data_IF_101914960232
#
_entry.id   IF_101914960232
#
_cell.length_a   1.000
_cell.length_b   1.000
_cell.length_c   1.000
_cell.angle_alpha   90.00
_cell.angle_beta   90.00
_cell.angle_gamma   90.00
#
_symmetry.space_group_name_H-M   'P 1'
#
loop_
_entity.id
_entity.type
_entity.pdbx_description
1 polymer ?
#
# COMPACT_ATOMS: atom_id res chain seq x y z
N UNK A 1 -13.91 15.67 -33.71
CA UNK A 1 -14.64 15.15 -32.42
C UNK A 1 -14.21 15.65 -31.20
N UNK A 2 -14.36 16.49 -29.92
CA UNK A 2 -13.27 16.16 -29.01
C UNK A 2 -12.08 15.56 -28.75
N UNK A 3 -11.74 15.67 -28.54
CA UNK A 3 -10.20 14.60 -28.39
C UNK A 3 -10.80 14.62 -26.23
N UNK A 4 -11.29 13.51 -26.32
CA UNK A 4 -11.41 13.12 -24.71
C UNK A 4 -9.86 13.00 -24.12
N UNK A 5 -9.26 14.16 -22.99
CA UNK A 5 -8.09 13.83 -22.41
C UNK A 5 -8.90 13.33 -21.10
N UNK A 6 -7.89 12.05 -20.43
CA UNK A 6 -7.97 11.45 -19.25
C UNK A 6 -6.95 11.93 -18.33
N UNK A 7 -7.07 12.17 -17.40
CA UNK A 7 -6.43 12.32 -16.22
C UNK A 7 -5.88 10.78 -15.51
N UNK A 8 -5.24 9.86 -15.85
CA UNK A 8 -4.73 9.00 -15.34
C UNK A 8 -4.18 9.46 -13.53
N UNK A 9 -4.30 8.87 -13.22
CA UNK A 9 -4.24 9.21 -11.30
C UNK A 9 -3.09 8.31 -11.18
N UNK A 10 -1.52 7.95 -10.88
CA UNK A 10 -0.79 7.09 -10.87
C UNK A 10 0.66 7.42 -9.72
N UNK A 11 1.52 6.01 -9.61
CA UNK A 11 2.85 6.60 -8.47
C UNK A 11 3.25 7.64 -8.97
N UNK A 12 4.22 8.58 -8.00
CA UNK A 12 4.80 9.40 -8.77
C UNK A 12 6.58 9.11 -8.36
N UNK A 13 6.69 7.44 -7.52
CA UNK A 13 7.56 6.99 -7.42
C UNK A 13 7.37 5.22 -7.52
N UNK A 14 8.35 4.63 -8.55
CA UNK A 14 8.03 3.43 -8.31
C UNK A 14 9.52 2.33 -8.22
N UNK A 15 9.88 2.08 -6.95
CA UNK A 15 11.02 1.60 -7.00
C UNK A 15 11.12 -0.10 -6.65
N UNK A 16 11.79 -0.59 -7.88
CA UNK A 16 11.81 -2.11 -7.79
C UNK A 16 13.29 -2.85 -7.56
N UNK A 17 13.08 -3.12 -7.31
CA UNK A 17 14.80 -4.04 -6.64
C UNK A 17 15.53 -4.66 -5.32
N UNK A 18 16.80 -4.74 -5.72
CA UNK A 18 17.66 -5.18 -4.61
C UNK A 18 17.65 -3.83 -3.24
N UNK A 19 17.72 -4.00 -1.89
CA UNK A 19 17.45 -2.93 -1.30
C UNK A 19 16.98 -1.69 -0.98
N UNK A 20 15.83 -1.73 -1.57
CA UNK A 20 15.47 -0.29 -2.27
C UNK A 20 14.26 -0.06 -1.26
N UNK A 21 14.33 -0.78 -0.25
CA UNK A 21 13.86 -0.13 0.77
C UNK A 21 14.75 1.26 1.42
N UNK A 22 15.48 1.42 1.75
CA UNK A 22 16.59 1.93 2.03
C UNK A 22 16.13 3.36 0.89
N UNK A 23 15.29 3.35 -0.05
CA UNK A 23 14.78 4.86 -1.06
C UNK A 23 13.94 5.32 -0.37
N UNK A 24 13.52 4.62 1.02
CA UNK A 24 12.16 5.24 1.89
C UNK A 24 12.49 6.60 2.54
N UNK A 25 13.94 7.35 3.12
CA UNK A 25 14.59 7.92 3.37
C UNK A 25 14.35 9.31 2.55
N UNK A 26 14.95 8.95 1.01
CA UNK A 26 14.67 10.04 0.19
C UNK A 26 13.22 10.50 -0.44
N UNK A 27 12.34 9.36 -0.52
CA UNK A 27 10.74 9.77 -1.02
C UNK A 27 10.46 10.58 0.27
N UNK A 28 10.95 10.41 2.31
CA UNK A 28 10.14 11.22 3.01
C UNK A 28 10.74 12.52 2.65
N UNK A 29 12.13 12.39 2.51
CA UNK A 29 12.85 14.04 2.22
C UNK A 29 12.25 14.82 1.28
N UNK A 30 11.20 14.26 0.38
CA UNK A 30 10.85 15.32 -0.55
C UNK A 30 9.43 15.60 -0.06
N UNK A 31 9.27 17.09 -0.45
CA UNK A 31 7.96 17.55 0.51
C UNK A 31 6.69 17.85 -0.96
N UNK A 32 7.21 17.11 -1.52
CA UNK A 32 5.99 17.28 -2.57
C UNK A 32 5.35 15.41 -2.07
N UNK A 33 5.98 14.73 -2.41
CA UNK A 33 5.56 13.42 -1.97
C UNK A 33 4.99 12.88 -0.35
N UNK A 34 5.66 13.64 0.57
CA UNK A 34 5.52 13.79 2.26
C UNK A 34 5.46 14.96 2.52
N UNK A 35 3.91 15.73 2.64
CA UNK A 35 3.98 17.30 3.32
C UNK A 35 4.58 17.68 4.56
N UNK A 36 4.13 16.54 5.48
CA UNK A 36 4.76 16.46 7.18
C UNK A 36 5.61 15.50 7.58
N UNK A 37 5.10 15.23 8.96
CA UNK A 37 6.27 14.59 9.63
C UNK A 37 5.58 13.26 10.47
N UNK A 38 4.22 13.41 10.82
CA UNK A 38 3.35 12.47 11.42
C UNK A 38 2.99 11.21 10.66
N UNK A 39 3.66 10.16 10.59
CA UNK A 39 3.66 8.69 9.92
C UNK A 39 3.15 7.87 10.97
N UNK A 40 2.00 7.51 10.06
CA UNK A 40 1.27 5.84 10.55
C UNK A 40 2.02 4.89 9.97
N UNK A 41 2.03 3.85 10.30
CA UNK A 41 2.62 2.43 9.78
C UNK A 41 1.71 1.59 9.68
N UNK A 42 1.02 1.00 8.92
CA UNK A 42 -0.31 0.07 8.85
C UNK A 42 0.20 -1.20 8.38
N UNK A 43 0.72 -2.38 8.93
CA UNK A 43 1.25 -3.57 9.10
C UNK A 43 0.32 -4.86 9.25
N UNK A 44 0.52 -5.99 8.72
CA UNK A 44 0.37 -6.84 8.60
C UNK A 44 0.43 -7.40 10.05
N UNK A 45 -0.39 -8.40 10.63
CA UNK A 45 -0.07 -9.28 12.08
C UNK A 45 1.02 -10.37 11.73
N UNK A 46 1.32 -10.58 10.45
CA UNK A 46 1.99 -11.42 10.10
C UNK A 46 3.34 -10.88 9.19
N UNK A 47 3.34 -9.50 9.38
CA UNK A 47 4.66 -8.71 8.74
C UNK A 47 5.99 -9.19 9.76
N UNK A 48 6.65 -9.77 8.72
CA UNK A 48 8.21 -10.29 8.98
C UNK A 48 8.85 -9.26 10.13
N UNK A 49 9.70 -9.90 11.17
CA UNK A 49 10.54 -9.33 11.89
C UNK A 49 11.39 -8.71 11.62
N UNK A 50 11.90 -8.71 10.28
CA UNK A 50 13.07 -8.01 9.62
C UNK A 50 12.41 -7.10 8.80
N UNK A 51 11.67 -7.22 8.09
CA UNK A 51 10.94 -6.07 7.37
C UNK A 51 10.73 -4.79 8.62
N UNK A 52 9.85 -5.54 9.58
CA UNK A 52 9.65 -4.38 10.84
C UNK A 52 10.69 -3.85 11.44
N UNK A 53 11.62 -4.39 12.12
CA UNK A 53 13.08 -4.03 12.47
C UNK A 53 13.87 -3.05 11.27
N UNK A 54 14.04 -3.27 10.09
CA UNK A 54 14.28 -2.42 9.29
C UNK A 54 13.80 -0.80 8.90
N UNK A 55 12.68 -1.23 8.78
CA UNK A 55 11.35 0.33 8.69
C UNK A 55 11.23 1.13 10.51
N UNK A 56 11.62 -0.01 11.16
CA UNK A 56 11.47 1.13 12.65
C UNK A 56 12.93 1.87 12.53
N UNK A 57 13.70 1.43 12.25
CA UNK A 57 15.37 2.28 12.00
C UNK A 57 14.72 3.22 10.89
N UNK A 58 14.73 3.33 9.56
CA UNK A 58 14.14 4.08 8.61
C UNK A 58 12.81 5.22 8.92
N UNK A 59 12.23 4.73 10.45
CA UNK A 59 10.82 5.65 10.31
C UNK A 59 10.36 5.35 11.91
N UNK A 60 11.87 6.03 12.63
CA UNK A 60 11.74 5.87 14.47
C UNK A 60 10.42 6.01 15.05
N UNK A 61 10.39 7.10 14.72
CA UNK A 61 8.58 8.20 15.34
C UNK A 61 7.74 8.05 14.71
N UNK A 62 7.44 7.00 13.95
CA UNK A 62 6.12 6.64 13.37
C UNK A 62 5.21 6.02 14.06
N UNK A 63 3.91 6.29 13.81
CA UNK A 63 3.06 5.47 15.03
C UNK A 63 2.52 4.01 14.10
N UNK A 64 3.22 2.44 14.84
CA UNK A 64 2.72 1.57 14.29
C UNK A 64 1.33 0.79 14.76
N UNK A 65 0.13 0.30 13.80
CA UNK A 65 -1.03 0.08 13.84
C UNK A 65 -1.08 -1.58 13.01
N UNK A 66 -1.34 -2.65 13.72
CA UNK A 66 -1.76 -3.55 13.04
C UNK A 66 -3.24 -3.88 12.65
N UNK A 67 -3.10 -4.30 11.16
CA UNK A 67 -4.45 -4.15 10.61
C UNK A 67 -4.61 -6.24 10.56
N UNK A 68 -5.61 -6.32 11.39
CA UNK A 68 -6.13 -8.15 11.77
C UNK A 68 -6.92 -8.20 10.82
N UNK A 69 -8.03 -7.74 10.15
CA UNK A 69 -8.74 -8.10 9.15
C UNK A 69 -8.68 -6.96 8.01
N UNK A 70 -9.11 -7.57 6.58
CA UNK A 70 -9.55 -7.22 5.28
C UNK A 70 -10.62 -6.63 4.91
N UNK A 71 -11.36 -6.05 5.94
CA UNK A 71 -13.20 -6.10 6.42
C UNK A 71 -13.11 -4.52 5.77
N UNK A 72 -14.48 -4.07 5.10
CA UNK A 72 -14.23 -2.40 5.04
C UNK A 72 -14.81 -2.07 6.32
N UNK A 73 -15.23 -2.46 7.23
CA UNK A 73 -16.18 -2.53 8.42
C UNK A 73 -14.73 -1.93 9.17
N UNK A 74 -13.50 -2.84 9.20
CA UNK A 74 -12.51 -2.16 10.10
C UNK A 74 -11.51 -1.45 10.09
N UNK A 75 -11.54 -0.96 8.34
CA UNK A 75 -10.77 -0.05 7.61
C UNK A 75 -11.44 0.95 7.55
N UNK A 76 -13.08 1.37 7.53
CA UNK A 76 -13.60 2.60 8.58
C UNK A 76 -13.11 2.61 9.63
N UNK A 77 -13.23 1.67 10.65
CA UNK A 77 -13.09 1.99 12.09
C UNK A 77 -11.61 2.50 12.12
N UNK A 78 -11.05 2.03 11.47
CA UNK A 78 -9.21 2.44 11.53
C UNK A 78 -9.33 4.00 10.92
N UNK A 79 -9.31 4.20 10.09
CA UNK A 79 -9.45 5.52 9.42
C UNK A 79 -10.36 6.43 10.47
N UNK A 80 -11.35 6.41 11.25
CA UNK A 80 -12.14 7.06 11.42
C UNK A 80 -11.20 7.31 13.03
N UNK A 81 -10.80 5.90 13.78
CA UNK A 81 -9.58 6.92 14.94
C UNK A 81 -8.49 7.16 14.52
N UNK A 82 -7.64 6.85 13.51
CA UNK A 82 -6.71 7.47 13.03
C UNK A 82 -7.51 9.20 13.00
N UNK A 83 -8.13 9.28 12.33
CA UNK A 83 -8.13 11.08 11.97
C UNK A 83 -8.36 11.78 13.09
N UNK A 84 -9.02 11.27 14.71
CA UNK A 84 -8.95 12.13 15.59
C UNK A 84 -6.71 12.24 16.10
N UNK A 85 -6.49 11.35 15.98
CA UNK A 85 -4.76 11.28 15.93
C UNK A 85 -3.87 12.98 14.83
N UNK A 86 -4.84 12.69 13.91
CA UNK A 86 -3.98 13.36 12.69
C UNK A 86 -2.71 13.05 12.14
N UNK A 87 -2.63 12.51 11.11
CA UNK A 87 -1.44 12.28 10.58
C UNK A 87 -1.17 12.60 9.22
N UNK A 88 0.16 13.13 8.81
CA UNK A 88 0.22 13.44 7.59
C UNK A 88 0.54 12.38 6.32
N UNK A 89 0.75 11.37 6.88
CA UNK A 89 1.40 9.93 5.85
C UNK A 89 1.11 8.67 6.80
N UNK A 90 0.45 8.09 5.37
CA UNK A 90 0.07 6.50 5.98
C UNK A 90 1.55 5.53 5.27
N UNK A 91 1.84 4.47 5.68
CA UNK A 91 3.08 3.74 5.21
C UNK A 91 2.00 2.36 5.48
N UNK A 92 1.84 1.87 4.05
CA UNK A 92 1.61 0.61 4.29
C UNK A 92 2.74 -0.81 4.46
N UNK A 93 2.16 -1.82 4.61
CA UNK A 93 3.38 -2.19 4.59
C UNK A 93 3.26 -4.50 4.92
N UNK A 94 2.96 -4.77 3.75
CA UNK A 94 2.50 -5.97 3.36
C UNK A 94 2.48 -6.42 2.14
N UNK A 95 1.45 -7.49 2.16
CA UNK A 95 0.86 -7.80 1.02
C UNK A 95 -0.89 -7.02 0.64
N UNK A 96 -1.08 -7.85 -0.28
CA UNK A 96 -2.35 -7.03 -1.41
C UNK A 96 -3.47 -6.31 -0.08
N UNK A 97 -3.47 -7.21 0.84
CA UNK A 97 -5.12 -6.85 1.68
C UNK A 97 -4.59 -5.75 2.46
N UNK A 98 -3.23 -5.78 3.52
CA UNK A 98 -2.72 -4.78 4.01
C UNK A 98 -2.50 -3.05 3.10
N UNK A 99 -1.94 -3.55 2.17
CA UNK A 99 -1.97 -2.46 0.95
C UNK A 99 -2.81 -1.75 0.76
N UNK A 100 -4.26 -2.64 0.82
CA UNK A 100 -5.77 -1.72 -0.15
C UNK A 100 -6.33 -1.63 1.69
N UNK A 101 -6.47 -1.90 2.77
CA UNK A 101 -6.68 -1.19 3.94
C UNK A 101 -6.11 0.33 3.94
N UNK A 102 -4.54 -0.18 3.87
CA UNK A 102 -3.65 1.17 3.91
C UNK A 102 -3.64 2.52 2.84
N UNK A 103 -4.65 2.38 1.85
CA UNK A 103 -4.46 2.75 0.51
C UNK A 103 -6.13 3.17 1.21
N UNK A 104 -7.17 3.00 1.43
CA UNK A 104 -8.77 3.23 2.30
C UNK A 104 -8.50 4.18 2.96
N UNK A 105 -7.77 3.91 4.23
CA UNK A 105 -7.52 4.74 5.06
C UNK A 105 -6.67 5.89 4.64
N UNK A 106 -5.77 6.10 3.89
CA UNK A 106 -5.17 7.57 3.41
C UNK A 106 -6.35 8.03 2.67
N UNK A 107 -7.01 7.36 1.66
CA UNK A 107 -7.81 7.92 0.93
C UNK A 107 -9.28 9.04 1.72
N UNK A 108 -9.81 8.23 2.64
CA UNK A 108 -10.89 8.58 3.42
C UNK A 108 -10.34 9.77 4.85
N UNK A 109 -9.25 9.47 5.13
CA UNK A 109 -8.52 10.88 5.44
C UNK A 109 -7.47 12.13 4.64
N UNK A 110 -7.55 11.97 3.32
CA UNK A 110 -6.97 12.74 2.07
C UNK A 110 -5.71 13.07 2.27
N UNK A 111 -4.87 11.75 3.04
CA UNK A 111 -3.43 11.81 3.21
C UNK A 111 -2.45 10.92 2.31
N UNK A 112 -1.66 11.27 2.06
CA UNK A 112 -0.76 10.43 0.87
C UNK A 112 -0.68 8.96 1.32
N UNK A 113 -0.25 8.61 0.51
CA UNK A 113 0.05 6.52 1.27
C UNK A 113 1.44 6.53 0.29
N UNK A 114 2.50 5.50 1.02
CA UNK A 114 3.54 5.25 0.43
C UNK A 114 2.68 3.13 0.36
N UNK A 115 3.22 2.34 -0.56
CA UNK A 115 3.03 1.27 -0.25
C UNK A 115 4.60 0.29 -0.65
N UNK A 116 4.53 -0.35 0.74
CA UNK A 116 5.66 -1.29 0.99
C UNK A 116 5.47 -2.64 0.91
N UNK A 117 5.59 -3.10 -0.50
CA UNK A 117 5.32 -4.61 -0.67
C UNK A 117 5.90 -5.95 0.07
N UNK A 118 5.53 -6.85 0.63
CA UNK A 118 6.28 -7.97 0.95
C UNK A 118 5.78 -9.08 0.75
N UNK A 119 4.87 -9.10 -0.49
CA UNK A 119 4.22 -9.78 -1.37
C UNK A 119 3.75 -9.50 -2.83
N UNK A 120 4.27 -10.13 -4.01
CA UNK A 120 3.71 -9.90 -5.23
C UNK A 120 2.14 -10.87 -5.57
N UNK A 121 1.86 -10.94 -4.57
CA UNK A 121 0.56 -11.95 -5.33
C UNK A 121 -0.87 -11.54 -5.91
N UNK A 122 -1.02 -10.00 -6.42
CA UNK A 122 -1.60 -9.11 -7.18
C UNK A 122 -1.14 -8.17 -7.59
N UNK A 123 -1.76 -7.36 -8.52
CA UNK A 123 -1.49 -5.96 -9.39
C UNK A 123 -1.59 -5.24 -9.04
N UNK A 124 -2.99 -4.99 -8.25
CA UNK A 124 -2.94 -3.51 -7.29
C UNK A 124 -2.26 -2.94 -6.79
N UNK A 125 -0.93 -2.83 -6.32
CA UNK A 125 -0.27 -2.40 -5.44
C UNK A 125 0.02 -0.61 -5.86
N UNK A 126 -0.28 -0.38 -7.38
CA UNK A 126 0.05 1.01 -7.61
C UNK A 126 -1.50 1.63 -8.25
N UNK A 127 -2.70 0.75 -8.04
CA UNK A 127 -3.81 1.00 -8.41
C UNK A 127 -4.87 1.90 -7.94
N UNK A 128 -5.62 3.02 -7.98
CA UNK A 128 -6.07 3.98 -7.34
C UNK A 128 -7.75 3.28 -7.18
N UNK A 129 -7.57 2.02 -6.36
CA UNK A 129 -8.86 1.07 -5.96
C UNK A 129 -7.86 0.04 -4.58
N UNK A 130 -9.55 0.10 -4.14
CA UNK A 130 -8.88 -0.90 -2.47
C UNK A 130 -9.82 -1.65 -2.79
N UNK A 131 -9.65 -3.05 -2.53
CA UNK A 131 -10.67 -4.19 -2.58
C UNK A 131 -10.45 -4.82 -0.82
N UNK A 132 -11.42 -4.62 -0.10
CA UNK A 132 -12.23 -5.05 0.99
C UNK A 132 -13.61 -6.08 1.15
N UNK A 133 -13.14 -6.41 1.69
CA UNK A 133 -14.41 -8.04 2.35
C UNK A 133 -15.56 -7.11 2.60
N UNK A 134 -16.44 -7.57 1.92
CA UNK A 134 -17.80 -6.79 2.64
C UNK A 134 -18.78 -7.87 2.89
N UNK A 135 -19.86 -7.46 3.63
CA UNK A 135 -20.66 -8.51 4.35
C UNK A 135 -21.53 -9.33 2.73
N UNK A 136 -21.10 -8.96 1.72
CA UNK A 136 -21.92 -9.41 0.45
C UNK A 136 -20.87 -9.75 -0.37
N UNK A 137 -19.51 -10.10 -0.11
CA UNK A 137 -18.64 -10.26 -0.80
C UNK A 137 -17.22 -9.20 -0.63
N UNK A 138 -16.63 -9.15 -1.83
CA UNK A 138 -15.15 -8.18 -2.20
C UNK A 138 -15.99 -7.00 -2.75
N UNK A 139 -15.76 -6.05 -2.46
CA UNK A 139 -16.24 -4.61 -3.03
C UNK A 139 -14.65 -3.75 -3.38
N UNK A 140 -14.99 -3.02 -4.32
CA UNK A 140 -14.18 -2.14 -4.94
C UNK A 140 -14.23 -0.83 -4.52
N UNK A 141 -13.20 0.04 -3.83
CA UNK A 141 -13.58 1.05 -3.43
C UNK A 141 -12.50 1.95 -4.28
N UNK A 142 -12.92 3.09 -4.70
CA UNK A 142 -11.99 3.99 -5.28
C UNK A 142 -11.35 5.17 -4.56
N UNK A 143 -9.82 4.97 -4.71
CA UNK A 143 -9.16 5.51 -3.92
C UNK A 143 -8.17 6.37 -4.75
N UNK A 144 -6.99 7.16 -3.73
CA UNK A 144 -5.88 7.88 -4.23
C UNK A 144 -4.82 6.57 -4.22
N UNK A 145 -4.12 6.78 -5.59
CA UNK A 145 -3.14 5.53 -5.83
C UNK A 145 -2.06 5.89 -4.79
N UNK A 146 -1.37 5.02 -4.17
CA UNK A 146 0.30 5.73 -3.90
C UNK A 146 0.89 6.51 -4.43
N UNK A 147 1.22 7.28 -3.54
CA UNK A 147 2.31 8.67 -4.26
C UNK A 147 3.57 7.60 -4.61
N UNK A 148 4.31 6.79 -3.85
CA UNK A 148 5.40 5.61 -3.78
C UNK A 148 4.80 4.64 -3.55
N UNK A 149 5.64 3.58 -4.72
CA UNK A 149 5.81 2.31 -4.08
C UNK A 149 6.90 1.42 -4.12
N UNK A 150 6.88 0.81 -3.14
CA UNK A 150 8.14 0.16 -3.19
C UNK A 150 8.31 -1.52 -3.32
N UNK A 151 9.21 -2.40 -3.70
CA UNK A 151 9.17 -3.38 -3.97
C UNK A 151 10.65 -4.15 -3.86
N UNK A 152 11.19 -4.01 -2.70
CA UNK A 152 12.42 -4.36 -2.35
C UNK A 152 12.59 -6.27 -2.01
N UNK A 153 13.55 -6.67 -3.39
CA UNK A 153 13.31 -7.80 -3.79
C UNK A 153 13.89 -9.11 -2.98
N UNK A 154 14.64 -8.52 -2.01
CA UNK A 154 15.05 -8.95 -1.06
C UNK A 154 14.09 -9.15 0.43
N UNK A 155 13.06 -8.68 0.60
CA UNK A 155 12.52 -8.80 0.97
C UNK A 155 11.39 -10.24 0.68
N UNK A 156 11.09 -10.03 -0.24
CA UNK A 156 10.51 -11.26 -1.31
C UNK A 156 11.03 -12.51 -1.67
N UNK A 157 12.19 -12.91 -0.62
CA UNK A 157 12.83 -13.61 -0.55
C UNK A 157 11.94 -15.01 0.62
N UNK A 158 11.57 -14.21 1.43
CA UNK A 158 10.59 -15.64 2.26
C UNK A 158 9.46 -15.40 2.05
N UNK A 159 8.50 -15.02 0.08
CA UNK A 159 7.51 -15.19 0.12
C UNK A 159 7.31 -16.81 -0.57
N UNK A 160 6.33 -17.49 -0.08
CA UNK A 160 5.96 -18.45 0.00
C UNK A 160 5.34 -18.90 -1.82
N UNK A 161 5.67 -19.60 -2.68
CA UNK A 161 5.63 -19.87 -3.96
C UNK A 161 4.35 -19.19 -4.72
N UNK A 162 3.31 -20.18 -3.65
CA UNK A 162 2.00 -19.85 -3.50
C UNK A 162 1.56 -18.69 -4.17
N UNK A 163 2.05 -17.61 -3.52
CA UNK A 163 2.13 -16.24 -3.08
C UNK A 163 2.68 -15.55 -5.00
N UNK A 164 3.88 -16.01 -5.25
CA UNK A 164 4.21 -15.57 -6.78
C UNK A 164 3.36 -16.44 -8.00
N UNK A 165 3.17 -17.58 -7.51
CA UNK A 165 2.20 -18.22 -8.57
C UNK A 165 0.98 -17.66 -8.56
N UNK A 166 0.07 -17.04 -7.49
CA UNK A 166 -0.93 -15.84 -7.71
C UNK A 166 -0.70 -14.85 -8.76
N UNK A 167 0.06 -14.32 -8.10
CA UNK A 167 0.86 -12.81 -8.98
C UNK A 167 0.88 -13.25 -10.75
N UNK A 168 1.41 -14.20 -10.87
CA UNK A 168 1.49 -14.97 -11.91
C UNK A 168 0.50 -14.96 -12.66
N UNK A 169 -0.61 -15.29 -12.30
CA UNK A 169 -2.12 -15.88 -11.97
C UNK A 169 -3.07 -14.83 -12.67
N UNK A 170 -2.42 -13.72 -11.97
CA UNK A 170 -3.44 -12.19 -11.92
C UNK A 170 -3.00 -11.54 -13.26
N UNK A 171 -1.79 -11.23 -13.47
CA UNK A 171 -1.32 -10.87 -14.53
C UNK A 171 -2.06 -11.72 -16.02
N UNK A 172 -1.59 -13.00 -15.39
CA UNK A 172 -2.40 -14.01 -16.88
C UNK A 172 -4.21 -13.65 -17.50
N UNK A 173 -4.61 -13.17 -16.34
CA UNK A 173 -6.04 -12.88 -16.35
C UNK A 173 -6.52 -11.32 -17.10
N UNK A 174 -5.39 -10.55 -16.42
CA UNK A 174 -5.46 -9.21 -17.13
C UNK A 174 -5.54 -9.45 -18.57
N UNK A 175 -4.44 -10.18 -19.25
CA UNK A 175 -4.13 -10.43 -20.27
C UNK A 175 -5.31 -10.94 -21.17
N UNK A 176 -5.72 -11.87 -20.62
CA UNK A 176 -7.00 -12.59 -21.07
C UNK A 176 -8.31 -11.85 -21.19
N UNK A 177 -8.51 -10.66 -20.21
CA UNK A 177 -9.54 -9.72 -20.39
C UNK A 177 -9.20 -8.66 -21.44
N UNK A 178 -7.95 -8.76 -21.61
CA UNK A 178 -8.21 -7.41 -22.91
C UNK A 178 -8.54 -8.23 -24.36
N UNK A 179 -8.38 -9.49 -24.92
CA UNK A 179 -8.12 -10.03 -25.58
C UNK A 179 -9.75 -10.17 -26.13
#
# INVERSE_FOLDING_TARGET
MPELSRLVAAPSVVNIGHGTLNTLSDILADPALCPGSRIVVIAGKNSSQEVTAQLRELVPDATWVTAENGTEEAAQILATELRTTGFDLVIGVGGGRILDIAKFVAAANQWPSIAIATNLAHDGLASPVSILDAQTGRTSVGVTPPVAVIVDLDLLKSTPPAMLSAGIGDILSNISAIA
#
